data_IF_494900456174
#
_entry.id   IF_494900456174
#
_cell.length_a   1.000
_cell.length_b   1.000
_cell.length_c   1.000
_cell.angle_alpha   90.00
_cell.angle_beta   90.00
_cell.angle_gamma   90.00
#
_symmetry.space_group_name_H-M   'P 1'
#
loop_
_entity.id
_entity.type
_entity.pdbx_description
1 polymer ?
#
# COMPACT_ATOMS: atom_id res chain seq x y z
N UNK A 1 30.67 -9.65 -6.47
CA UNK A 1 30.11 -8.73 -5.46
C UNK A 1 29.11 -8.34 -6.10
N UNK A 2 27.38 -8.77 -5.60
CA UNK A 2 26.08 -8.98 -6.23
C UNK A 2 25.38 -7.41 -5.88
N UNK A 3 25.24 -6.68 -6.62
CA UNK A 3 24.58 -5.33 -5.99
C UNK A 3 22.93 -5.56 -5.79
N UNK A 4 22.87 -5.11 -4.63
CA UNK A 4 21.51 -5.42 -3.90
C UNK A 4 20.70 -4.63 -4.78
N UNK A 5 19.18 -5.44 -4.94
CA UNK A 5 18.54 -4.79 -6.30
C UNK A 5 17.00 -4.51 -4.97
N UNK A 6 16.65 -3.43 -5.51
CA UNK A 6 15.66 -3.29 -4.45
C UNK A 6 14.09 -4.13 -4.32
N UNK A 7 14.28 -4.77 -5.12
CA UNK A 7 13.20 -6.46 -5.36
C UNK A 7 13.69 -6.64 -3.75
N UNK A 8 14.57 -7.20 -4.08
CA UNK A 8 15.59 -8.41 -3.38
C UNK A 8 15.69 -7.79 -2.51
N UNK A 9 15.76 -6.36 -1.89
CA UNK A 9 15.59 -6.21 -0.30
C UNK A 9 14.16 -6.08 0.40
N UNK A 10 13.35 -5.91 -0.71
CA UNK A 10 12.00 -5.41 0.02
C UNK A 10 11.79 -6.65 0.44
N UNK A 11 12.01 -8.15 -0.45
CA UNK A 11 11.59 -9.45 -0.47
C UNK A 11 12.20 -10.14 0.99
N UNK A 12 13.46 -9.76 1.55
CA UNK A 12 14.32 -9.88 2.37
C UNK A 12 13.16 -9.26 3.62
N UNK A 13 13.21 -7.76 3.34
CA UNK A 13 12.55 -7.23 4.57
C UNK A 13 11.40 -8.14 5.21
N UNK A 14 10.29 -8.10 4.03
CA UNK A 14 9.09 -8.64 4.31
C UNK A 14 9.15 -10.17 4.84
N UNK A 15 9.99 -10.65 3.90
CA UNK A 15 9.85 -12.12 4.65
C UNK A 15 10.42 -12.69 5.83
N UNK A 16 11.40 -11.72 6.04
CA UNK A 16 12.02 -11.66 7.77
C UNK A 16 10.53 -11.15 8.77
N UNK A 17 10.07 -10.31 8.59
CA UNK A 17 8.61 -9.60 9.44
C UNK A 17 7.67 -10.92 9.56
N UNK A 18 7.55 -11.70 8.56
CA UNK A 18 7.07 -13.11 9.10
C UNK A 18 7.52 -14.02 9.26
N UNK A 19 8.57 -14.36 9.72
CA UNK A 19 9.64 -15.36 10.01
C UNK A 19 9.62 -16.13 8.97
N UNK A 20 9.40 -16.10 7.74
CA UNK A 20 9.61 -17.35 6.79
C UNK A 20 10.66 -17.60 6.34
N UNK A 21 11.15 -18.85 5.61
CA UNK A 21 12.13 -19.51 4.83
C UNK A 21 12.18 -19.42 3.53
N UNK A 22 13.45 -19.29 3.43
CA UNK A 22 13.14 -18.34 1.03
C UNK A 22 12.08 -20.48 1.23
N UNK A 23 12.38 -21.30 1.38
CA UNK A 23 11.75 -22.56 0.70
C UNK A 23 10.07 -22.38 1.15
N UNK A 24 9.93 -21.83 2.42
CA UNK A 24 8.66 -21.77 2.53
C UNK A 24 7.92 -20.52 1.48
N UNK A 25 8.64 -20.00 1.50
CA UNK A 25 7.96 -18.99 0.25
C UNK A 25 7.80 -19.17 -0.99
N UNK A 26 8.92 -20.18 -1.31
CA UNK A 26 8.96 -20.78 -2.75
C UNK A 26 7.79 -21.71 -2.85
N UNK A 27 7.68 -22.46 -1.92
CA UNK A 27 6.65 -23.72 -2.05
C UNK A 27 5.51 -22.68 -1.86
N UNK A 28 4.91 -21.79 -1.73
CA UNK A 28 3.29 -20.28 -1.82
C UNK A 28 3.59 -20.18 -3.18
N UNK A 29 4.64 -19.96 -3.58
CA UNK A 29 4.59 -19.63 -4.84
C UNK A 29 4.69 -20.18 -6.14
N UNK A 30 4.97 -22.06 -5.72
CA UNK A 30 5.45 -22.71 -6.86
C UNK A 30 6.60 -22.83 -7.51
N UNK A 31 7.67 -22.02 -6.56
CA UNK A 31 9.46 -21.61 -7.40
C UNK A 31 9.49 -22.39 -6.37
N UNK A 32 11.52 -22.72 -6.42
CA UNK A 32 12.33 -23.60 -5.80
C UNK A 32 12.79 -22.62 -5.03
N UNK A 33 13.18 -22.55 -3.63
CA UNK A 33 13.46 -22.09 -2.28
C UNK A 33 14.83 -21.04 -2.95
N UNK A 34 15.92 -21.83 -4.17
CA UNK A 34 17.31 -21.25 -4.71
C UNK A 34 16.65 -20.41 -5.83
N UNK A 35 15.18 -19.98 -5.91
CA UNK A 35 14.83 -18.49 -6.82
C UNK A 35 14.60 -17.85 -6.25
N UNK A 36 14.26 -17.90 -5.15
CA UNK A 36 13.61 -17.11 -4.02
C UNK A 36 15.15 -16.31 -3.37
N UNK A 37 16.18 -17.28 -3.26
CA UNK A 37 17.48 -16.58 -2.71
C UNK A 37 18.46 -16.05 -4.17
N UNK A 38 17.87 -16.53 -5.05
CA UNK A 38 18.63 -15.19 -6.10
C UNK A 38 18.11 -14.12 -6.15
N UNK A 39 16.77 -14.24 -6.38
CA UNK A 39 15.98 -12.90 -6.37
C UNK A 39 16.53 -12.08 -5.00
N UNK A 40 16.85 -12.80 -3.70
CA UNK A 40 17.35 -11.54 -2.75
C UNK A 40 18.23 -11.38 -2.63
N UNK A 41 19.41 -11.84 -3.91
CA UNK A 41 20.70 -11.70 -4.06
C UNK A 41 20.65 -10.49 -4.95
N UNK A 42 19.67 -10.70 -5.64
CA UNK A 42 19.82 -9.70 -7.31
C UNK A 42 20.73 -10.64 -8.36
N UNK A 43 20.99 -11.82 -8.30
CA UNK A 43 21.60 -13.15 -9.33
C UNK A 43 20.40 -12.60 -10.68
N UNK A 44 19.36 -12.82 -10.81
CA UNK A 44 18.48 -12.52 -11.75
C UNK A 44 17.27 -12.00 -10.94
N UNK A 45 16.70 -11.04 -11.61
CA UNK A 45 15.33 -10.53 -11.60
C UNK A 45 13.98 -11.45 -11.93
N UNK A 46 12.89 -11.53 -11.52
CA UNK A 46 11.20 -12.44 -11.87
C UNK A 46 11.53 -11.61 -13.28
N UNK A 47 10.54 -12.87 -14.09
CA UNK A 47 10.32 -12.28 -15.60
C UNK A 47 8.95 -11.94 -15.90
N UNK A 48 8.99 -11.62 -16.81
CA UNK A 48 7.50 -10.97 -17.20
C UNK A 48 6.69 -12.40 -16.82
N UNK A 49 7.01 -13.60 -17.28
CA UNK A 49 6.02 -14.64 -16.65
C UNK A 49 5.75 -15.07 -15.46
N UNK A 50 7.07 -14.29 -14.74
CA UNK A 50 6.60 -14.56 -12.83
C UNK A 50 5.45 -13.79 -12.27
N UNK A 51 5.11 -13.12 -12.80
CA UNK A 51 4.33 -11.58 -12.63
C UNK A 51 3.29 -12.38 -11.50
N UNK A 52 2.21 -13.39 -11.97
CA UNK A 52 1.41 -13.88 -11.07
C UNK A 52 2.02 -14.78 -9.71
N UNK A 53 3.20 -15.22 -9.40
CA UNK A 53 4.18 -15.24 -8.83
C UNK A 53 4.67 -14.85 -7.94
N UNK A 54 4.79 -13.43 -8.10
CA UNK A 54 5.28 -12.54 -7.50
C UNK A 54 3.91 -11.72 -6.38
N UNK A 55 2.89 -11.81 -7.49
CA UNK A 55 1.50 -11.42 -6.25
C UNK A 55 1.16 -12.14 -5.31
N UNK A 56 1.07 -13.92 -6.21
CA UNK A 56 1.18 -14.35 -4.73
C UNK A 56 2.11 -14.34 -3.91
N UNK A 57 3.51 -14.31 -3.94
CA UNK A 57 4.63 -14.00 -2.81
C UNK A 57 3.91 -12.74 -2.13
N UNK A 58 3.30 -11.61 -2.76
CA UNK A 58 3.12 -10.42 -2.01
C UNK A 58 1.65 -10.97 -0.91
N UNK A 59 0.73 -11.56 -1.20
CA UNK A 59 0.01 -12.24 -0.43
C UNK A 59 0.34 -13.10 0.37
N UNK A 60 1.21 -14.07 -0.06
CA UNK A 60 2.07 -15.17 1.17
C UNK A 60 2.29 -14.24 2.10
N UNK A 61 3.07 -13.28 2.05
CA UNK A 61 4.14 -12.29 2.90
C UNK A 61 2.91 -11.11 3.27
N UNK A 62 1.69 -10.92 3.59
CA UNK A 62 1.00 -10.42 4.03
C UNK A 62 0.96 -9.06 3.17
N UNK A 63 1.57 -8.52 2.68
CA UNK A 63 1.52 -7.25 2.35
C UNK A 63 0.67 -6.20 2.37
N UNK A 64 0.50 -5.34 2.88
CA UNK A 64 -0.62 -4.10 2.25
C UNK A 64 -0.38 -4.12 0.92
N UNK A 65 -2.14 -3.19 0.32
CA UNK A 65 -1.92 -2.49 -0.84
C UNK A 65 -0.95 -1.78 -1.23
N UNK A 66 -0.40 -0.84 -0.71
CA UNK A 66 0.66 0.26 -0.76
C UNK A 66 2.06 -0.82 -1.18
N UNK A 67 2.12 -1.60 0.12
CA UNK A 67 3.75 -2.33 -0.48
C UNK A 67 3.28 -3.40 -1.13
N UNK A 68 2.46 -3.73 -1.79
CA UNK A 68 2.18 -5.00 -2.93
C UNK A 68 2.30 -4.07 -3.93
N UNK A 69 2.02 -2.82 -4.03
CA UNK A 69 2.10 -1.84 -5.09
C UNK A 69 4.20 -1.64 -5.79
N UNK A 70 4.23 -1.18 -3.92
CA UNK A 70 6.27 -1.07 -4.01
C UNK A 70 6.95 -2.04 -4.38
N UNK A 71 6.40 -3.17 -4.45
CA UNK A 71 7.13 -4.82 -4.62
C UNK A 71 6.77 -4.96 -5.81
N UNK A 72 5.84 -4.94 -6.58
CA UNK A 72 5.42 -5.14 -7.67
C UNK A 72 6.42 -4.07 -8.86
N UNK A 73 6.67 -2.81 -8.77
CA UNK A 73 7.03 -1.74 -9.51
C UNK A 73 8.75 -2.51 -8.90
N UNK A 74 9.15 -3.12 -7.75
CA UNK A 74 10.42 -3.03 -7.48
C UNK A 74 10.97 -4.02 -8.53
N UNK A 75 10.01 -5.11 -8.99
CA UNK A 75 10.26 -6.16 -9.73
C UNK A 75 10.19 -5.97 -11.17
N UNK A 76 9.81 -4.17 -11.46
CA UNK A 76 9.11 -3.82 -12.78
C UNK A 76 8.12 -4.55 -13.36
N UNK A 77 6.83 -4.64 -12.60
CA UNK A 77 5.71 -4.69 -13.00
C UNK A 77 4.41 -3.78 -12.49
N UNK A 78 3.71 -3.68 -13.72
CA UNK A 78 2.16 -2.78 -13.51
C UNK A 78 2.13 -3.08 -11.79
N UNK A 79 1.44 -1.94 -11.44
CA UNK A 79 0.88 -1.56 -10.12
C UNK A 79 -0.42 -2.87 -9.99
N UNK A 80 -0.84 -3.48 -9.06
CA UNK A 80 -1.64 -4.13 -8.78
C UNK A 80 -3.39 -3.59 -8.64
N UNK A 81 -2.66 -2.66 -7.38
CA UNK A 81 -4.09 -1.53 -6.43
C UNK A 81 -3.90 -0.42 -7.20
N UNK A 82 -4.25 0.05 -8.41
CA UNK A 82 -4.61 1.21 -8.53
C UNK A 82 -5.89 1.90 -8.25
N UNK A 83 -5.31 2.66 -6.77
CA UNK A 83 -6.74 2.90 -6.38
C UNK A 83 -6.63 4.31 -7.45
N UNK A 84 -7.83 4.78 -8.58
CA UNK A 84 -7.64 6.00 -8.91
C UNK A 84 -8.17 6.68 -7.80
N UNK A 85 -8.15 8.07 -7.69
CA UNK A 85 -8.52 8.96 -6.40
C UNK A 85 -9.58 9.56 -6.83
N UNK A 86 -10.25 8.87 -7.64
CA UNK A 86 -11.94 9.22 -7.48
C UNK A 86 -12.84 7.89 -7.23
N UNK A 87 -12.28 6.78 -6.99
CA UNK A 87 -13.02 5.75 -7.01
C UNK A 87 -12.75 5.21 -5.38
N UNK A 88 -11.79 6.18 -4.33
CA UNK A 88 -11.15 5.94 -2.98
C UNK A 88 -12.08 7.29 -2.81
N UNK A 89 -12.03 8.25 -3.77
CA UNK A 89 -13.30 9.59 -3.16
C UNK A 89 -14.63 9.12 -3.27
N UNK A 90 -15.21 8.17 -3.97
CA UNK A 90 -16.64 7.40 -4.35
C UNK A 90 -16.72 6.61 -3.24
N UNK A 91 -15.71 5.81 -2.69
CA UNK A 91 -16.24 4.41 -1.86
C UNK A 91 -15.99 5.20 -0.44
N UNK A 92 -15.54 5.85 -0.26
CA UNK A 92 -14.96 6.05 1.20
C UNK A 92 -16.49 7.49 1.53
N UNK A 93 -17.01 8.03 0.62
CA UNK A 93 -18.05 8.91 0.72
C UNK A 93 -18.88 9.10 2.16
N UNK A 94 -19.59 7.87 2.33
CA UNK A 94 -20.56 7.90 3.62
C UNK A 94 -19.75 7.63 4.77
N UNK A 95 -18.62 7.21 5.09
CA UNK A 95 -17.91 6.66 6.02
C UNK A 95 -17.16 8.20 6.08
N UNK A 96 -16.75 9.35 5.32
CA UNK A 96 -16.32 9.78 5.47
C UNK A 96 -17.49 11.76 6.23
N UNK A 97 -18.57 11.51 5.84
CA UNK A 97 -19.81 11.89 5.66
C UNK A 97 -20.25 11.80 7.19
N UNK A 98 -20.10 10.32 7.45
CA UNK A 98 -20.37 10.25 8.74
C UNK A 98 -19.37 10.52 9.73
N UNK A 99 -18.20 10.51 9.64
CA UNK A 99 -17.16 11.41 10.45
C UNK A 99 -16.94 12.35 10.45
N UNK A 100 -17.39 13.34 9.45
CA UNK A 100 -17.65 14.58 9.81
C UNK A 100 -18.85 15.16 10.60
N UNK A 101 -20.10 14.32 10.50
CA UNK A 101 -20.96 14.56 11.37
C UNK A 101 -21.13 14.18 12.75
N UNK A 102 -20.36 13.00 12.87
CA UNK A 102 -19.36 12.51 14.02
C UNK A 102 -18.77 13.56 14.97
N UNK A 103 -18.18 14.18 14.19
CA UNK A 103 -17.15 15.46 15.01
C UNK A 103 -17.65 16.21 15.20
N UNK A 104 -18.69 16.45 14.32
CA UNK A 104 -19.34 18.08 14.66
C UNK A 104 -20.38 17.86 15.25
N UNK A 105 -20.83 16.84 16.23
CA UNK A 105 -22.02 16.58 17.33
C UNK A 105 -20.99 16.21 18.59
N UNK A 106 -20.04 16.34 18.79
CA UNK A 106 -18.49 16.16 19.91
C UNK A 106 -18.74 17.97 20.33
N UNK A 107 -18.98 17.22 21.77
CA UNK A 107 -18.54 19.20 22.46
C UNK A 107 -17.18 18.47 23.72
N UNK A 108 -16.34 19.19 23.55
CA UNK A 108 -16.10 20.35 23.00
C UNK A 108 -15.79 19.89 21.14
N UNK A 109 -16.07 21.03 20.47
CA UNK A 109 -15.42 20.71 19.05
C UNK A 109 -13.93 20.32 19.24
N UNK A 110 -14.30 18.97 18.03
CA UNK A 110 -12.89 18.26 17.36
C UNK A 110 -12.27 18.85 16.00
N UNK A 111 -10.87 18.99 16.61
CA UNK A 111 -10.33 19.43 15.28
C UNK A 111 -9.33 18.34 14.56
N UNK A 112 -9.65 17.73 13.03
CA UNK A 112 -9.05 16.72 12.47
C UNK A 112 -7.36 17.38 11.74
N UNK A 113 -6.40 16.73 12.06
CA UNK A 113 -5.08 17.24 11.79
C UNK A 113 -4.92 15.69 10.84
N UNK A 114 -4.97 16.17 9.52
CA UNK A 114 -3.94 15.03 8.45
C UNK A 114 -2.68 15.30 8.82
N UNK A 115 -1.84 14.25 9.06
CA UNK A 115 -0.83 13.99 8.79
C UNK A 115 -0.25 13.58 7.62
N UNK A 116 0.93 14.58 7.37
CA UNK A 116 1.70 14.25 6.29
C UNK A 116 1.60 12.59 5.86
N UNK A 117 2.24 12.19 7.24
CA UNK A 117 1.99 10.68 6.55
C UNK A 117 1.11 9.15 6.28
N UNK A 118 0.26 10.03 6.22
CA UNK A 118 -1.24 9.22 6.14
C UNK A 118 -1.92 9.83 4.59
N UNK A 119 -1.34 10.99 3.86
CA UNK A 119 -2.11 10.93 2.61
C UNK A 119 -2.52 10.63 1.56
N UNK A 120 -1.34 9.70 1.60
CA UNK A 120 -1.47 8.32 0.85
C UNK A 120 -2.13 7.23 0.88
N UNK A 121 -3.06 6.86 1.97
CA UNK A 121 -3.92 6.15 2.84
C UNK A 121 -5.35 6.31 2.92
N UNK A 122 -6.29 5.54 2.56
CA UNK A 122 -7.51 5.81 2.73
C UNK A 122 -8.25 6.12 4.12
N UNK A 123 -9.11 7.00 4.09
CA UNK A 123 -9.67 8.08 3.00
C UNK A 123 -8.41 9.02 3.02
N UNK A 124 -8.41 8.77 1.46
CA UNK A 124 -7.16 9.96 1.08
C UNK A 124 -7.04 11.51 1.21
N UNK A 125 -6.42 11.88 1.25
CA UNK A 125 -6.66 13.90 1.52
C UNK A 125 -7.46 14.17 0.77
N UNK A 126 -7.86 14.36 -0.51
CA UNK A 126 -8.12 14.65 -1.30
C UNK A 126 -9.98 14.36 -1.32
N UNK A 127 -10.27 13.19 -0.73
CA UNK A 127 -11.45 12.68 -0.76
C UNK A 127 -12.09 13.37 0.37
N UNK A 128 -10.94 13.31 1.60
CA UNK A 128 -11.50 14.15 3.05
C UNK A 128 -11.99 15.83 2.73
N UNK A 129 -11.19 16.46 1.60
CA UNK A 129 -11.22 17.54 1.22
C UNK A 129 -12.28 18.19 0.64
N UNK A 130 -12.47 17.19 -0.13
CA UNK A 130 -13.72 17.19 -1.49
C UNK A 130 -15.42 17.36 -0.91
N UNK A 131 -15.03 16.05 0.53
CA UNK A 131 -16.24 16.62 1.18
C UNK A 131 -16.42 17.40 2.37
N UNK A 132 -15.47 17.81 2.79
CA UNK A 132 -15.06 19.10 3.90
C UNK A 132 -15.41 20.38 3.20
N UNK A 133 -15.21 20.59 1.94
CA UNK A 133 -15.58 21.45 1.39
C UNK A 133 -17.18 21.63 1.03
N UNK A 134 -17.75 20.53 1.14
CA UNK A 134 -19.27 20.50 0.56
C UNK A 134 -20.00 20.30 2.24
N UNK A 135 -19.87 20.45 3.41
CA UNK A 135 -20.22 20.25 5.02
C UNK A 135 -19.58 21.77 5.41
N UNK A 136 -18.69 22.26 5.30
CA UNK A 136 -17.96 23.44 5.82
C UNK A 136 -17.77 24.20 5.06
N UNK A 137 -17.94 26.01 5.68
CA UNK A 137 -17.24 27.00 4.45
C UNK A 137 -16.18 27.10 3.86
N UNK A 138 -15.74 27.41 3.24
CA UNK A 138 -14.52 27.82 2.68
C UNK A 138 -13.20 28.32 3.67
N UNK A 139 -13.25 29.00 4.33
CA UNK A 139 -13.18 29.37 5.64
C UNK A 139 -12.79 28.79 6.65
N UNK A 140 -13.64 27.40 7.11
CA UNK A 140 -13.44 26.55 7.68
C UNK A 140 -12.75 25.05 7.78
N UNK A 141 -12.69 25.29 6.29
CA UNK A 141 -11.29 24.11 5.76
C UNK A 141 -10.21 24.66 5.52
N UNK A 142 -9.19 24.85 5.96
CA UNK A 142 -7.70 24.71 6.49
C UNK A 142 -7.36 23.56 6.13
N UNK A 143 -6.25 24.16 4.96
CA UNK A 143 -5.42 22.89 4.23
C UNK A 143 -4.03 23.86 3.82
N UNK A 144 -2.76 22.94 4.51
CA UNK A 144 -1.65 23.29 5.11
C UNK A 144 -1.08 22.65 3.73
#
# INVERSE_FOLDING_TARGET
MTMPNRFGELLTKHRQRIRASMNKVGYAINLAGATILNWENGTFMPRKNHRDEVVAGAQFLRLTEQETNEFLEAADFDKEYVLSEDLAGAIFVEFIRELFTNLLHRNPPVMLLLTQANWGEPPFREALLTQARKIFSPNEVLHI
#
